data_IF_708925301624
#
_entry.id   IF_708925301624
#
_cell.length_a   1.000
_cell.length_b   1.000
_cell.length_c   1.000
_cell.angle_alpha   90.00
_cell.angle_beta   90.00
_cell.angle_gamma   90.00
#
_symmetry.space_group_name_H-M   'P 1'
#
loop_
_entity.id
_entity.type
_entity.pdbx_description
1 polymer ?
#
# COMPACT_ATOMS: atom_id res chain seq x y z
N UNK A 1 20.31 7.12 5.88
CA UNK A 1 20.03 7.64 7.04
C UNK A 1 20.83 9.18 6.66
N UNK A 2 20.27 10.66 6.66
CA UNK A 2 21.02 11.49 6.75
C UNK A 2 21.82 11.25 8.35
N UNK A 3 23.13 11.53 8.46
CA UNK A 3 23.98 11.42 10.03
C UNK A 3 23.19 13.46 10.24
N UNK A 4 23.17 14.13 9.65
CA UNK A 4 22.62 15.49 9.68
C UNK A 4 21.09 15.46 10.20
N UNK A 5 20.55 14.78 9.21
CA UNK A 5 18.87 14.89 9.60
C UNK A 5 18.11 14.17 10.78
N UNK A 6 19.16 12.61 10.86
CA UNK A 6 18.26 12.13 12.03
C UNK A 6 17.55 11.30 11.08
N UNK A 7 16.46 10.71 12.16
CA UNK A 7 15.53 9.62 11.94
C UNK A 7 14.41 10.19 11.77
N UNK A 8 13.96 10.64 10.19
CA UNK A 8 12.97 11.73 10.03
C UNK A 8 11.45 10.03 10.00
N UNK A 9 10.28 10.70 10.36
CA UNK A 9 8.83 9.92 10.54
C UNK A 9 9.03 8.66 9.23
N UNK A 10 9.10 9.27 7.80
CA UNK A 10 8.98 8.17 6.95
C UNK A 10 10.24 7.20 6.71
N UNK A 11 11.13 7.19 7.62
CA UNK A 11 12.54 6.20 7.98
C UNK A 11 11.09 5.05 8.62
N UNK A 12 10.95 5.84 9.88
CA UNK A 12 9.86 4.63 10.41
C UNK A 12 9.16 3.64 10.16
N UNK A 13 8.14 4.95 8.87
CA UNK A 13 7.22 4.12 7.92
C UNK A 13 7.95 2.67 7.13
N UNK A 14 9.01 3.19 6.57
CA UNK A 14 9.94 2.40 5.23
C UNK A 14 9.83 1.27 6.04
N UNK A 15 10.64 1.56 7.53
CA UNK A 15 11.53 0.42 8.39
C UNK A 15 10.09 -0.58 8.49
N UNK A 16 8.98 -0.21 9.49
CA UNK A 16 7.45 -0.83 9.87
C UNK A 16 7.46 -1.87 8.64
N UNK A 17 7.29 -1.07 6.89
CA UNK A 17 7.04 -1.40 6.09
C UNK A 17 7.76 -2.72 5.32
N UNK A 18 9.38 -2.48 5.67
CA UNK A 18 10.25 -3.53 5.03
C UNK A 18 9.75 -4.83 6.36
N UNK A 19 10.14 -4.41 7.74
CA UNK A 19 9.98 -5.49 8.87
C UNK A 19 8.59 -6.27 8.65
N UNK A 20 7.14 -5.66 7.94
CA UNK A 20 5.87 -6.29 8.14
C UNK A 20 6.01 -7.01 6.81
N UNK A 21 6.72 -6.50 5.76
CA UNK A 21 7.37 -7.67 4.60
C UNK A 21 8.60 -8.84 4.64
N UNK A 22 8.93 -8.72 6.25
CA UNK A 22 9.60 -9.89 6.23
C UNK A 22 11.19 -9.60 4.82
N UNK A 23 11.41 -8.24 5.28
CA UNK A 23 12.23 -7.79 4.13
C UNK A 23 13.73 -7.87 5.19
N UNK A 24 14.69 -8.52 5.10
CA UNK A 24 15.73 -7.95 5.39
C UNK A 24 16.59 -6.78 5.32
N UNK A 25 16.67 -5.75 6.09
CA UNK A 25 17.11 -4.76 6.20
C UNK A 25 18.69 -4.39 6.93
N UNK A 26 19.53 -3.83 6.03
CA UNK A 26 20.46 -2.91 6.44
C UNK A 26 20.42 -1.38 6.24
N UNK A 27 21.13 -0.64 6.98
CA UNK A 27 21.02 0.82 7.34
C UNK A 27 22.27 1.67 7.02
N UNK A 28 22.16 2.47 5.85
CA UNK A 28 23.27 3.11 5.30
C UNK A 28 22.78 4.58 6.02
N UNK A 29 24.35 4.81 7.12
CA UNK A 29 24.14 6.21 7.18
C UNK A 29 25.05 7.08 6.57
N UNK A 30 24.16 8.10 5.66
CA UNK A 30 25.54 9.17 4.29
C UNK A 30 25.51 10.76 4.94
N UNK A 31 26.77 10.90 4.55
CA UNK A 31 26.84 12.81 4.69
C UNK A 31 27.48 12.32 6.13
N UNK A 32 28.81 11.69 6.45
CA UNK A 32 29.10 11.83 7.78
C UNK A 32 30.54 12.93 7.89
N UNK A 33 30.44 13.08 6.24
CA UNK A 33 31.36 14.48 6.28
C UNK A 33 31.02 15.83 6.81
N UNK A 34 29.53 16.08 6.33
CA UNK A 34 29.05 17.28 6.96
C UNK A 34 28.38 17.38 8.36
N UNK A 35 28.59 16.63 9.13
CA UNK A 35 27.72 16.12 10.01
C UNK A 35 29.12 16.42 11.08
N UNK A 36 28.99 17.22 12.42
CA UNK A 36 29.49 17.04 13.61
C UNK A 36 29.77 15.47 14.76
N UNK A 37 30.93 15.12 15.00
CA UNK A 37 31.05 13.78 15.47
C UNK A 37 30.16 13.49 16.86
N UNK A 38 29.50 14.90 17.12
CA UNK A 38 28.62 14.34 18.45
C UNK A 38 27.29 14.00 18.25
N UNK A 39 26.97 14.71 16.80
CA UNK A 39 25.38 14.76 16.48
C UNK A 39 25.45 13.31 15.76
N UNK A 40 26.37 13.24 14.96
CA UNK A 40 26.65 11.71 14.81
C UNK A 40 26.45 10.36 15.57
N UNK A 41 27.23 10.42 17.16
CA UNK A 41 27.06 9.70 17.86
C UNK A 41 25.41 9.87 18.70
N UNK A 42 24.60 11.05 18.23
CA UNK A 42 23.84 10.75 19.05
C UNK A 42 22.52 10.25 17.86
N UNK A 43 22.91 10.33 16.58
CA UNK A 43 22.34 9.35 15.64
C UNK A 43 21.91 8.19 15.62
N UNK A 44 23.12 7.66 15.51
CA UNK A 44 23.39 6.12 15.81
C UNK A 44 22.99 5.41 16.96
N UNK A 45 22.99 6.16 18.52
CA UNK A 45 22.51 5.59 19.59
C UNK A 45 20.71 5.35 19.09
N UNK A 46 20.11 6.74 18.56
CA UNK A 46 18.69 7.04 18.30
C UNK A 46 18.33 5.80 17.18
N UNK A 47 18.83 5.42 16.56
CA UNK A 47 19.08 4.21 15.43
C UNK A 47 19.12 2.61 15.82
N UNK A 48 20.54 2.64 16.80
CA UNK A 48 20.30 1.60 17.82
C UNK A 48 19.09 1.27 18.68
N UNK A 49 18.85 2.45 18.92
CA UNK A 49 18.00 1.92 20.10
C UNK A 49 16.47 1.63 19.37
N UNK A 50 15.69 2.01 18.21
CA UNK A 50 15.10 2.27 17.25
C UNK A 50 15.05 0.48 16.72
N UNK A 51 16.05 -0.20 16.28
CA UNK A 51 16.44 -1.26 15.92
C UNK A 51 16.43 -2.23 16.95
N UNK A 52 16.88 -2.00 17.80
CA UNK A 52 16.34 -2.41 19.39
C UNK A 52 14.65 -2.79 19.95
N UNK A 53 14.03 -1.35 19.88
CA UNK A 53 12.80 -1.40 20.04
C UNK A 53 11.79 -2.71 19.90
N UNK A 54 10.82 -3.06 20.31
CA UNK A 54 10.32 -4.74 20.13
C UNK A 54 9.41 -4.88 19.14
N UNK A 55 9.10 -3.45 18.68
CA UNK A 55 8.83 -3.60 17.11
C UNK A 55 9.60 -3.91 16.10
N UNK A 56 10.96 -3.79 16.36
CA UNK A 56 12.09 -4.32 15.20
C UNK A 56 12.43 -5.35 15.47
N UNK A 57 12.81 -5.67 16.70
CA UNK A 57 13.96 -6.66 17.45
C UNK A 57 14.96 -7.07 16.53
N UNK A 58 15.69 -5.87 16.52
CA UNK A 58 17.17 -6.22 15.18
C UNK A 58 18.24 -6.41 16.11
N UNK A 59 19.10 -7.03 15.70
CA UNK A 59 20.31 -6.95 16.30
C UNK A 59 21.53 -5.72 15.52
N UNK A 60 21.65 -4.60 16.21
CA UNK A 60 22.19 -3.43 14.75
C UNK A 60 23.77 -3.72 15.18
N UNK A 61 24.42 -3.86 14.08
CA UNK A 61 25.77 -4.06 14.13
C UNK A 61 26.52 -2.98 13.27
N UNK A 62 27.46 -2.61 13.96
CA UNK A 62 28.10 -1.21 13.10
C UNK A 62 29.73 -1.96 12.42
N UNK A 63 29.63 -1.25 11.02
CA UNK A 63 30.42 -1.91 10.12
C UNK A 63 31.71 -1.12 10.08
N UNK A 64 32.65 -1.27 10.53
CA UNK A 64 33.77 -0.72 10.38
C UNK A 64 35.41 -1.50 9.29
N UNK A 65 35.35 -2.58 9.69
CA UNK A 65 36.30 -3.23 9.07
C UNK A 65 35.91 -4.27 7.80
N UNK A 66 36.98 -5.03 7.38
CA UNK A 66 36.46 -6.01 6.14
C UNK A 66 35.95 -6.89 6.64
N UNK A 67 36.56 -7.47 7.72
CA UNK A 67 36.09 -8.37 8.63
C UNK A 67 34.57 -8.75 8.88
N UNK A 68 34.00 -7.33 9.75
CA UNK A 68 33.07 -7.05 9.92
C UNK A 68 32.02 -7.59 8.62
N UNK A 69 32.57 -6.65 7.33
CA UNK A 69 31.48 -7.36 6.06
C UNK A 69 31.24 -8.36 6.19
N UNK A 70 32.31 -9.55 6.19
CA UNK A 70 32.38 -10.53 5.73
C UNK A 70 31.72 -11.04 6.80
N UNK A 71 31.36 -11.32 8.39
CA UNK A 71 30.78 -11.80 8.99
C UNK A 71 29.34 -11.24 9.01
N UNK A 72 29.35 -10.06 8.56
CA UNK A 72 27.75 -9.28 8.52
C UNK A 72 27.01 -10.02 7.32
N UNK A 73 27.78 -9.96 6.30
CA UNK A 73 27.43 -10.64 4.62
C UNK A 73 26.41 -12.32 4.90
N UNK A 74 27.61 -12.79 5.45
CA UNK A 74 26.92 -14.40 5.86
C UNK A 74 25.87 -14.65 6.93
N UNK A 75 25.80 -13.78 7.60
CA UNK A 75 24.84 -13.51 8.95
C UNK A 75 23.82 -12.73 8.66
N UNK A 76 23.65 -11.88 7.25
CA UNK A 76 22.63 -11.79 6.74
C UNK A 76 21.36 -12.08 6.42
N UNK A 77 21.60 -13.53 6.20
CA UNK A 77 20.29 -14.51 6.14
C UNK A 77 19.53 -14.59 7.64
N UNK A 78 20.48 -14.27 8.65
CA UNK A 78 19.58 -14.41 9.49
C UNK A 78 18.96 -13.26 9.42
N UNK A 79 17.81 -13.44 9.60
CA UNK A 79 16.65 -12.32 9.71
C UNK A 79 16.93 -10.82 10.72
N UNK A 80 17.62 -11.68 11.94
CA UNK A 80 17.49 -10.57 12.86
C UNK A 80 18.51 -10.00 12.95
N UNK A 81 19.71 -9.80 12.28
CA UNK A 81 21.19 -8.68 12.07
C UNK A 81 20.89 -7.44 10.99
N UNK A 82 21.02 -6.63 11.72
CA UNK A 82 20.84 -5.52 10.92
C UNK A 82 22.25 -4.80 11.18
N UNK A 83 22.98 -4.99 9.44
CA UNK A 83 23.91 -3.85 9.43
C UNK A 83 23.87 -2.40 9.74
N UNK A 84 24.92 -1.78 9.93
CA UNK A 84 24.80 -0.48 9.66
C UNK A 84 26.10 -0.01 9.21
N UNK A 85 26.03 0.80 8.02
CA UNK A 85 27.32 1.65 7.56
C UNK A 85 27.05 2.86 7.32
N UNK A 86 28.52 3.91 7.80
CA UNK A 86 28.73 4.86 7.90
C UNK A 86 29.32 5.37 6.71
N UNK A 87 28.58 6.19 6.03
CA UNK A 87 29.51 6.43 4.04
C UNK A 87 29.49 7.80 4.14
N UNK A 88 30.14 8.73 3.54
CA UNK A 88 30.15 9.88 2.69
C UNK A 88 30.22 9.60 1.09
N UNK A 89 29.44 9.85 0.38
CA UNK A 89 29.05 9.77 -1.15
C UNK A 89 29.72 11.32 -1.53
N UNK A 90 30.71 12.07 -1.07
CA UNK A 90 31.43 12.86 -1.72
C UNK A 90 32.97 12.53 -1.47
N UNK A 91 33.21 12.26 -0.27
CA UNK A 91 34.82 11.69 0.06
C UNK A 91 34.69 10.27 -0.16
N UNK A 92 34.13 9.54 -0.75
CA UNK A 92 34.50 7.79 -0.72
C UNK A 92 34.59 7.30 0.58
N UNK A 93 34.56 7.75 1.86
CA UNK A 93 34.91 7.36 2.96
C UNK A 93 33.82 6.02 3.08
N UNK A 94 34.95 4.90 3.47
CA UNK A 94 33.54 3.55 3.69
C UNK A 94 32.74 2.94 2.24
N UNK A 95 32.66 3.62 1.26
CA UNK A 95 32.02 3.25 0.15
C UNK A 95 32.49 1.83 -0.55
N UNK A 96 33.51 1.43 -0.31
CA UNK A 96 34.46 0.25 -0.36
C UNK A 96 33.49 -1.15 0.23
N UNK A 97 33.69 -0.31 1.93
CA UNK A 97 33.06 -1.02 2.54
C UNK A 97 31.45 -2.02 2.32
N UNK A 98 30.66 -1.24 2.05
CA UNK A 98 29.77 -0.94 1.30
C UNK A 98 29.50 -2.13 0.02
N UNK A 99 30.17 -1.43 -0.97
CA UNK A 99 30.46 -2.17 -2.30
C UNK A 99 30.52 -3.63 -2.06
N UNK A 100 31.89 -4.10 -1.18
CA UNK A 100 31.76 -5.12 -0.71
C UNK A 100 30.71 -5.92 -0.20
N UNK A 101 30.04 -5.65 0.93
CA UNK A 101 29.25 -6.33 1.57
C UNK A 101 27.99 -6.60 0.40
N UNK A 102 27.49 -5.52 -0.57
CA UNK A 102 26.37 -5.60 -1.43
C UNK A 102 26.78 -7.09 -2.51
N UNK A 103 29.11 -7.38 -2.70
CA UNK A 103 28.82 -8.15 -3.47
C UNK A 103 29.12 -9.44 -3.23
N UNK A 104 29.10 -9.66 -1.36
CA UNK A 104 29.04 -10.70 -0.95
C UNK A 104 27.82 -11.07 -0.57
N UNK A 105 26.45 -10.59 -1.26
CA UNK A 105 25.14 -10.75 -0.54
C UNK A 105 25.06 -12.44 -1.45
N UNK A 106 24.30 -13.05 -0.96
CA UNK A 106 23.89 -13.82 -1.91
C UNK A 106 22.38 -13.82 -2.41
N UNK A 107 22.21 -14.24 -3.36
CA UNK A 107 20.37 -14.32 -3.62
C UNK A 107 19.88 -15.06 -3.08
N UNK A 108 18.74 -14.58 -2.73
CA UNK A 108 17.31 -15.53 -1.83
C UNK A 108 16.53 -16.30 -2.63
N UNK A 109 16.33 -16.04 -3.66
CA UNK A 109 15.97 -16.99 -4.66
C UNK A 109 16.56 -17.83 -5.74
N UNK A 110 16.78 -18.87 -5.02
CA UNK A 110 17.03 -20.29 -6.08
C UNK A 110 16.08 -20.32 -6.63
N UNK A 111 16.42 -20.10 -7.87
CA UNK A 111 15.86 -20.16 -9.56
C UNK A 111 15.99 -21.83 -10.04
N UNK A 112 15.17 -22.91 -9.70
CA UNK A 112 15.05 -24.26 -10.58
C UNK A 112 14.54 -24.05 -12.07
N UNK A 113 15.04 -24.22 -12.97
CA UNK A 113 15.35 -23.71 -14.47
C UNK A 113 14.09 -25.15 -14.77
N UNK A 114 13.58 -25.27 -14.18
CA UNK A 114 12.81 -26.68 -14.76
C UNK A 114 10.47 -25.95 -14.20
N UNK A 115 10.85 -25.10 -13.62
CA UNK A 115 9.84 -24.32 -12.78
C UNK A 115 9.24 -23.60 -14.16
N UNK A 116 7.99 -23.56 -14.32
CA UNK A 116 7.23 -22.82 -15.04
C UNK A 116 7.28 -21.25 -15.23
N UNK A 117 7.47 -20.74 -16.23
CA UNK A 117 8.17 -19.07 -16.10
C UNK A 117 6.63 -18.15 -15.75
N UNK A 118 7.59 -17.46 -14.91
CA UNK A 118 6.32 -16.45 -14.03
C UNK A 118 7.24 -14.95 -14.10
N UNK A 119 6.90 -13.93 -14.60
CA UNK A 119 6.94 -12.86 -14.88
C UNK A 119 5.74 -11.59 -14.69
N UNK A 120 6.55 -10.80 -13.17
CA UNK A 120 5.47 -9.38 -12.44
C UNK A 120 5.71 -7.90 -13.58
N UNK A 121 4.74 -7.88 -14.18
CA UNK A 121 4.99 -6.20 -14.77
C UNK A 121 4.90 -5.15 -14.02
N UNK A 122 5.80 -4.20 -13.94
CA UNK A 122 6.27 -3.28 -12.74
C UNK A 122 5.51 -1.74 -13.69
N UNK A 123 5.99 -2.02 -14.77
CA UNK A 123 6.40 -0.91 -16.22
C UNK A 123 5.80 -1.21 -17.46
N UNK A 124 5.35 -0.66 -18.06
CA UNK A 124 5.21 -0.16 -19.34
C UNK A 124 5.89 0.50 -20.10
N UNK A 125 6.46 0.66 -21.61
CA UNK A 125 6.75 1.63 -22.02
C UNK A 125 6.67 1.32 -23.58
N UNK A 126 6.65 2.49 -24.28
CA UNK A 126 6.53 2.14 -25.86
C UNK A 126 7.46 2.90 -26.50
N UNK A 127 8.40 2.07 -27.42
CA UNK A 127 9.70 2.59 -27.88
C UNK A 127 8.99 2.68 -29.10
N UNK A 128 9.61 3.61 -29.37
CA UNK A 128 9.43 4.13 -31.38
C UNK A 128 10.03 2.89 -32.10
N UNK A 129 9.73 2.39 -32.84
CA UNK A 129 10.49 0.90 -33.87
C UNK A 129 10.32 -0.22 -33.09
N UNK A 130 10.37 -0.02 -31.96
CA UNK A 130 10.62 -1.55 -31.05
C UNK A 130 9.20 -2.09 -30.47
N UNK A 131 8.39 -1.22 -30.42
CA UNK A 131 6.68 -1.27 -30.20
C UNK A 131 6.42 -1.57 -28.44
N UNK A 132 5.45 -2.06 -27.88
CA UNK A 132 5.18 -1.97 -26.58
C UNK A 132 5.89 -3.27 -25.77
N UNK A 133 6.90 -2.54 -25.14
CA UNK A 133 7.43 -3.04 -23.82
C UNK A 133 7.32 -3.19 -22.63
N UNK A 134 7.55 -4.23 -21.96
CA UNK A 134 7.42 -4.77 -20.15
C UNK A 134 8.37 -4.43 -19.71
N UNK A 135 8.54 -3.91 -18.29
CA UNK A 135 9.57 -4.59 -17.47
C UNK A 135 8.67 -5.35 -16.19
N UNK A 136 9.68 -5.38 -15.42
CA UNK A 136 9.59 -6.08 -14.49
C UNK A 136 10.11 -7.09 -13.90
N UNK A 137 9.99 -8.38 -12.98
CA UNK A 137 10.90 -9.21 -12.13
C UNK A 137 9.89 -10.58 -12.94
N UNK A 138 11.23 -11.16 -13.21
CA UNK A 138 11.21 -12.89 -13.53
C UNK A 138 11.18 -13.58 -11.99
N UNK A 139 10.18 -13.98 -11.38
CA UNK A 139 10.07 -14.45 -10.25
C UNK A 139 10.44 -16.05 -10.20
N UNK A 140 9.97 -16.73 -11.00
CA UNK A 140 10.46 -17.98 -11.19
C UNK A 140 10.37 -18.61 -12.60
N UNK A 141 11.32 -19.63 -12.81
CA UNK A 141 11.64 -19.99 -14.06
C UNK A 141 12.36 -19.85 -15.12
N UNK A 142 12.66 -20.18 -16.62
CA UNK A 142 13.65 -19.40 -17.58
C UNK A 142 12.19 -18.61 -19.07
N UNK A 143 12.76 -17.60 -18.91
CA UNK A 143 11.92 -16.92 -20.34
C UNK A 143 13.32 -16.91 -21.21
N UNK A 144 12.89 -17.55 -22.22
CA UNK A 144 14.01 -17.37 -23.74
C UNK A 144 13.33 -16.74 -24.59
N UNK A 145 14.04 -16.01 -25.64
CA UNK A 145 13.61 -15.61 -26.56
C UNK A 145 12.77 -16.14 -27.48
N UNK A 146 11.59 -15.70 -28.27
CA UNK A 146 10.66 -16.54 -29.05
C UNK A 146 9.78 -17.22 -28.34
N UNK A 147 10.02 -17.25 -26.86
CA UNK A 147 8.81 -17.82 -25.84
C UNK A 147 7.18 -16.99 -26.26
N UNK A 148 6.51 -18.05 -26.20
CA UNK A 148 4.84 -17.52 -26.17
C UNK A 148 4.66 -17.50 -24.52
N UNK A 149 4.13 -16.53 -24.45
CA UNK A 149 3.79 -16.63 -22.58
C UNK A 149 1.99 -16.41 -22.98
N UNK A 150 1.60 -16.46 -21.56
CA UNK A 150 0.21 -15.99 -21.65
C UNK A 150 0.25 -14.84 -20.34
N UNK A 151 -0.15 -13.33 -21.29
CA UNK A 151 -0.30 -12.45 -20.50
C UNK A 151 -1.40 -12.02 -20.04
N UNK A 152 -1.84 -11.58 -18.38
CA UNK A 152 -3.18 -11.42 -17.69
C UNK A 152 -2.87 -10.96 -16.68
N UNK A 153 -3.71 -11.02 -15.72
CA UNK A 153 -5.78 -10.72 -16.21
C UNK A 153 -5.41 -9.71 -17.24
N UNK A 154 -6.80 -9.45 -18.38
CA UNK A 154 -7.16 -9.15 -18.58
C UNK A 154 -8.79 -8.35 -17.54
N UNK A 155 -9.04 -7.17 -17.62
CA UNK A 155 -10.56 -6.85 -16.99
C UNK A 155 -11.46 -7.80 -16.74
N UNK A 156 -11.57 -8.85 -18.07
CA UNK A 156 -12.75 -9.65 -17.88
C UNK A 156 -12.19 -11.17 -17.28
N UNK A 157 -11.13 -11.02 -16.80
CA UNK A 157 -10.01 -12.31 -15.72
C UNK A 157 -9.16 -13.18 -17.11
N UNK A 158 -9.22 -13.12 -18.19
CA UNK A 158 -8.62 -13.51 -19.16
C UNK A 158 -7.27 -13.76 -19.67
N UNK A 159 -6.72 -14.55 -20.16
CA UNK A 159 -5.15 -14.68 -20.38
C UNK A 159 -4.79 -14.57 -22.11
N UNK A 160 -4.11 -13.47 -22.92
CA UNK A 160 -4.08 -13.39 -23.93
C UNK A 160 -2.25 -14.05 -23.96
N UNK A 161 -2.55 -14.73 -25.61
CA UNK A 161 -0.95 -15.35 -25.48
C UNK A 161 -0.67 -14.36 -26.51
N UNK A 162 1.04 -14.43 -25.96
CA UNK A 162 1.92 -13.31 -26.48
C UNK A 162 3.28 -13.74 -26.69
N UNK A 163 3.70 -13.55 -28.04
CA UNK A 163 4.96 -14.07 -28.52
C UNK A 163 5.87 -12.79 -27.98
N UNK A 164 6.99 -13.40 -26.83
CA UNK A 164 8.45 -12.07 -26.72
C UNK A 164 9.38 -12.19 -28.24
N UNK A 165 9.51 -10.85 -28.30
CA UNK A 165 9.91 -10.34 -29.78
C UNK A 165 11.61 -10.60 -29.46
N UNK A 166 11.89 -9.29 -27.60
CA UNK A 166 13.09 -9.47 -27.89
C UNK A 166 13.13 -8.92 -25.94
N UNK A 167 14.78 -9.53 -25.80
CA UNK A 167 14.79 -9.39 -24.31
C UNK A 167 15.83 -8.12 -23.83
N UNK A 168 15.84 -7.62 -23.05
CA UNK A 168 16.65 -6.70 -22.19
C UNK A 168 17.03 -6.45 -21.08
N UNK A 169 17.99 -6.68 -20.60
CA UNK A 169 18.86 -7.00 -19.32
C UNK A 169 20.15 -5.62 -19.32
N UNK A 170 19.41 -4.73 -18.03
CA UNK A 170 21.04 -3.91 -18.07
C UNK A 170 20.97 -2.96 -19.24
N UNK A 171 20.21 -2.95 -19.94
CA UNK A 171 20.25 -2.22 -21.33
C UNK A 171 21.30 -3.09 -22.72
N UNK A 172 21.45 -3.99 -22.46
CA UNK A 172 22.12 -4.91 -22.98
C UNK A 172 21.05 -6.23 -23.57
N UNK A 173 20.92 -6.64 -24.73
CA UNK A 173 20.47 -7.49 -25.24
C UNK A 173 20.58 -9.01 -24.99
N UNK A 174 19.83 -9.73 -24.56
CA UNK A 174 20.07 -11.40 -23.49
C UNK A 174 18.80 -12.29 -24.28
N UNK A 175 19.32 -13.74 -24.44
CA UNK A 175 18.92 -14.26 -25.32
C UNK A 175 17.72 -14.78 -24.35
N UNK A 176 17.59 -15.06 -22.74
CA UNK A 176 16.96 -16.18 -21.56
C UNK A 176 17.17 -14.87 -20.59
N UNK A 177 16.71 -15.04 -19.57
CA UNK A 177 16.21 -14.36 -18.40
C UNK A 177 15.28 -15.54 -17.26
N UNK A 178 16.31 -15.88 -16.10
CA UNK A 178 16.16 -16.37 -15.31
C UNK A 178 14.79 -16.07 -13.98
N UNK A 179 14.55 -16.68 -13.05
CA UNK A 179 13.95 -15.97 -12.06
C UNK A 179 14.94 -15.69 -11.05
N UNK A 180 14.52 -14.26 -10.45
CA UNK A 180 15.28 -13.85 -9.81
C UNK A 180 15.97 -11.82 -10.54
N UNK A 181 15.80 -12.32 -11.88
CA UNK A 181 16.04 -11.15 -12.76
C UNK A 181 15.00 -10.33 -12.89
N UNK A 182 15.58 -9.02 -13.24
CA UNK A 182 15.06 -7.71 -13.57
C UNK A 182 15.38 -7.79 -15.05
N UNK A 183 13.91 -7.56 -16.31
CA UNK A 183 14.51 -7.23 -17.34
C UNK A 183 13.22 -6.89 -18.11
N UNK A 184 13.64 -6.23 -19.16
CA UNK A 184 12.85 -6.11 -20.08
C UNK A 184 12.05 -6.92 -21.34
N UNK A 185 11.34 -6.81 -21.84
CA UNK A 185 10.91 -7.69 -22.81
C UNK A 185 9.46 -7.01 -23.49
N UNK A 186 10.23 -6.54 -25.24
CA UNK A 186 9.76 -5.93 -26.34
C UNK A 186 8.56 -7.57 -26.52
N UNK A 187 7.26 -7.44 -26.88
CA UNK A 187 6.22 -7.84 -27.21
C UNK A 187 5.38 -7.83 -27.99
N UNK A 188 5.22 -8.48 -28.97
CA UNK A 188 4.52 -9.01 -30.28
C UNK A 188 2.58 -8.39 -30.53
N UNK A 189 2.73 -7.55 -31.45
CA UNK A 189 1.22 -7.14 -31.82
C UNK A 189 0.22 -6.90 -30.46
N UNK A 190 1.21 -6.18 -29.67
CA UNK A 190 0.09 -5.74 -28.61
C UNK A 190 0.03 -4.00 -28.44
N UNK A 191 -0.89 -3.13 -28.12
CA UNK A 191 -1.06 -2.23 -27.59
C UNK A 191 -0.57 -1.70 -26.09
N UNK A 192 -0.29 -0.71 -25.65
CA UNK A 192 0.33 -0.25 -24.34
C UNK A 192 -0.86 -0.09 -23.44
N UNK A 193 -2.06 0.51 -24.54
CA UNK A 193 -3.28 0.56 -23.67
C UNK A 193 -3.96 -0.60 -23.21
N UNK A 194 -3.36 -1.54 -23.74
CA UNK A 194 -4.53 -3.28 -23.31
C UNK A 194 -3.28 -3.43 -22.01
N UNK A 195 -2.34 -3.04 -21.35
CA UNK A 195 -1.50 -3.65 -20.19
C UNK A 195 -1.27 -2.95 -19.36
N UNK A 196 -1.36 -2.90 -18.24
CA UNK A 196 -1.46 -2.19 -16.97
C UNK A 196 -0.39 -2.82 -15.96
N UNK A 197 -0.29 -2.12 -15.28
CA UNK A 197 0.62 -2.12 -13.71
C UNK A 197 -0.06 -3.68 -13.01
N UNK A 198 0.85 -4.79 -12.65
CA UNK A 198 0.24 -5.53 -11.65
C UNK A 198 -0.29 -6.92 -12.38
N UNK A 199 -0.11 -6.41 -13.86
CA UNK A 199 -0.66 -7.79 -14.62
C UNK A 199 0.45 -9.07 -14.71
N UNK A 200 0.24 -9.80 -15.28
CA UNK A 200 1.97 -11.06 -15.39
C UNK A 200 1.68 -11.91 -16.60
N UNK A 201 2.83 -12.12 -17.14
CA UNK A 201 3.42 -13.39 -17.59
C UNK A 201 3.67 -13.95 -17.08
N UNK A 202 3.12 -15.74 -17.77
CA UNK A 202 3.07 -16.73 -17.18
C UNK A 202 3.12 -17.94 -18.11
N UNK A 203 3.90 -18.71 -18.17
CA UNK A 203 3.94 -20.09 -18.78
C UNK A 203 2.29 -20.50 -18.86
N UNK A 204 2.08 -21.22 -19.59
CA UNK A 204 1.19 -21.90 -20.35
C UNK A 204 0.60 -22.83 -19.74
N UNK A 205 1.54 -23.77 -18.70
CA UNK A 205 1.96 -25.03 -18.31
C UNK A 205 0.87 -24.34 -16.78
N UNK A 206 1.28 -23.56 -16.10
CA UNK A 206 0.57 -22.93 -14.94
C UNK A 206 -1.06 -22.83 -15.00
N UNK A 207 -1.91 -23.04 -16.21
CA UNK A 207 -3.37 -22.52 -16.14
C UNK A 207 -3.79 -22.05 -15.37
N UNK A 208 -3.26 -20.07 -15.55
CA UNK A 208 -3.08 -19.13 -14.54
C UNK A 208 -4.98 -19.09 -14.26
N UNK A 209 -5.10 -18.57 -13.50
CA UNK A 209 -6.71 -18.15 -12.96
C UNK A 209 -6.37 -17.17 -12.05
N UNK A 210 -7.58 -15.96 -12.40
CA UNK A 210 -7.66 -14.63 -12.15
C UNK A 210 -8.66 -14.59 -10.91
N UNK A 211 -8.58 -14.17 -9.48
CA UNK A 211 -9.49 -14.03 -8.41
C UNK A 211 -9.86 -12.38 -8.14
N UNK A 212 -11.39 -12.33 -8.05
CA UNK A 212 -12.00 -11.03 -7.63
C UNK A 212 -11.96 -11.25 -5.92
N UNK A 213 -11.64 -12.26 -5.62
CA UNK A 213 -12.28 -12.69 -3.95
C UNK A 213 -10.72 -12.99 -3.29
N UNK A 214 -10.37 -12.99 -2.18
CA UNK A 214 -9.56 -13.93 -1.35
C UNK A 214 -9.67 -13.65 0.05
N UNK A 215 -9.28 -14.46 1.00
CA UNK A 215 -9.20 -14.12 2.23
C UNK A 215 -7.78 -14.23 2.75
N UNK A 216 -7.76 -13.29 3.82
CA UNK A 216 -6.34 -12.75 3.65
C UNK A 216 -6.67 -12.49 5.57
N UNK A 217 -5.20 -12.78 6.04
CA UNK A 217 -4.87 -12.65 8.01
C UNK A 217 -4.28 -11.41 7.71
N UNK A 218 -4.90 -10.39 8.25
CA UNK A 218 -4.02 -8.99 8.55
C UNK A 218 -3.42 -8.86 10.02
N UNK A 219 -3.00 -7.62 10.16
CA UNK A 219 -2.54 -7.27 11.25
C UNK A 219 -2.72 -5.90 10.94
N UNK A 220 -3.83 -5.12 11.76
CA UNK A 220 -3.35 -3.45 11.66
C UNK A 220 -2.60 -2.98 12.69
N UNK A 221 -1.55 -1.97 11.95
CA UNK A 221 -0.59 -1.16 12.50
C UNK A 221 -1.10 -0.16 12.78
N UNK A 222 -1.36 0.54 12.52
CA UNK A 222 -2.08 2.27 12.67
C UNK A 222 -2.86 2.61 12.36
N UNK A 223 -4.55 2.89 13.07
CA UNK A 223 -5.64 3.08 12.27
C UNK A 223 -6.06 4.00 13.23
N UNK A 224 -6.45 5.58 13.04
CA UNK A 224 -7.19 6.47 13.92
C UNK A 224 -8.68 5.62 14.10
N UNK A 225 -9.21 5.27 13.10
CA UNK A 225 -10.69 4.52 13.53
C UNK A 225 -10.46 3.56 13.62
N UNK A 226 -11.99 2.80 13.61
CA UNK A 226 -12.12 1.20 13.24
C UNK A 226 -12.75 0.98 11.83
N UNK A 227 -11.93 -0.38 11.54
CA UNK A 227 -12.19 -0.63 10.24
C UNK A 227 -13.72 -1.83 10.30
N UNK A 228 -14.38 -1.82 9.77
CA UNK A 228 -15.80 -2.56 9.48
C UNK A 228 -16.02 -3.16 8.60
N UNK A 229 -17.19 -4.05 8.38
CA UNK A 229 -17.50 -4.28 7.32
C UNK A 229 -17.90 -3.65 6.11
N UNK A 230 -17.42 -3.65 4.84
CA UNK A 230 -17.66 -2.65 3.68
C UNK A 230 -16.75 -1.70 3.84
N UNK A 231 -15.38 -1.73 4.52
CA UNK A 231 -14.65 -0.58 4.81
C UNK A 231 -13.77 -0.89 3.27
N UNK A 232 -13.37 0.18 2.69
CA UNK A 232 -12.80 0.24 1.32
C UNK A 232 -11.23 1.10 1.70
N UNK A 233 -10.34 0.05 0.73
CA UNK A 233 -9.07 0.80 1.11
C UNK A 233 -7.75 0.39 0.03
N UNK A 234 -6.64 0.71 -0.49
CA UNK A 234 -5.75 0.72 -1.89
C UNK A 234 -4.98 -0.63 -1.29
N UNK A 235 -5.47 -1.96 -1.99
CA UNK A 235 -4.80 -3.04 -1.84
C UNK A 235 -3.09 -2.77 -2.30
N UNK A 236 -2.19 -3.31 -1.88
CA UNK A 236 -0.93 -3.62 -2.35
C UNK A 236 -0.27 -5.09 -2.53
N UNK A 237 -0.04 -5.36 -3.38
CA UNK A 237 0.00 -7.17 -3.41
C UNK A 237 0.93 -7.28 -4.54
N UNK A 238 2.17 -7.30 -4.09
CA UNK A 238 3.40 -7.00 -5.17
C UNK A 238 3.20 -5.74 -5.87
N UNK A 239 2.93 -5.75 -7.22
CA UNK A 239 2.94 -4.62 -8.50
C UNK A 239 1.68 -4.32 -8.59
N UNK A 240 0.71 -5.26 -8.30
CA UNK A 240 -0.86 -4.95 -8.05
C UNK A 240 -0.77 -3.88 -6.82
N UNK A 241 -1.97 -2.72 -7.22
CA UNK A 241 -2.35 -1.80 -6.87
C UNK A 241 -3.65 -1.34 -7.23
N UNK A 242 -4.79 -1.65 -6.41
CA UNK A 242 -6.22 -1.65 -6.71
C UNK A 242 -6.60 -1.33 -5.24
N UNK A 243 -7.99 -1.00 -5.40
CA UNK A 243 -9.20 -0.65 -4.08
C UNK A 243 -9.88 -2.32 -4.06
N UNK A 244 -10.00 -2.64 -2.68
CA UNK A 244 -10.49 -4.07 -2.31
C UNK A 244 -11.58 -3.59 -0.93
N UNK A 245 -12.97 -3.99 -1.21
CA UNK A 245 -13.64 -3.61 0.10
C UNK A 245 -13.52 -5.05 0.36
N UNK A 246 -13.38 -4.91 2.02
CA UNK A 246 -13.77 -5.96 3.25
C UNK A 246 -15.53 -6.78 3.04
N UNK A 247 -15.50 -7.85 2.66
CA UNK A 247 -17.00 -8.42 2.61
C UNK A 247 -17.30 -8.85 3.58
N UNK A 248 -16.54 -9.51 4.27
CA UNK A 248 -16.33 -10.14 6.13
C UNK A 248 -15.66 -10.00 6.43
N UNK A 249 -14.98 -10.31 8.03
CA UNK A 249 -14.12 -10.86 8.51
C UNK A 249 -14.46 -11.78 10.00
N UNK A 250 -13.31 -12.04 10.67
CA UNK A 250 -13.69 -12.49 11.92
C UNK A 250 -14.48 -11.73 13.29
N UNK A 251 -13.92 -10.70 13.42
CA UNK A 251 -14.27 -9.72 14.01
C UNK A 251 -15.41 -8.60 13.57
N UNK A 252 -16.30 -8.18 14.25
CA UNK A 252 -17.29 -6.86 14.11
C UNK A 252 -16.36 -5.86 13.74
N UNK A 253 -15.27 -5.46 14.38
CA UNK A 253 -14.49 -4.47 14.48
C UNK A 253 -13.07 -4.88 14.25
N UNK A 254 -12.14 -4.00 13.92
CA UNK A 254 -10.67 -4.01 14.34
C UNK A 254 -9.94 -2.60 14.87
N UNK A 255 -9.09 -2.88 15.52
CA UNK A 255 -8.58 -1.78 16.15
C UNK A 255 -7.23 -1.57 15.89
N UNK A 256 -6.20 -1.14 16.12
CA UNK A 256 -4.77 -1.29 16.20
C UNK A 256 -4.56 -2.44 16.80
N UNK A 257 -3.70 -2.82 16.44
CA UNK A 257 -2.93 -4.07 17.14
C UNK A 257 -3.82 -5.82 16.76
N UNK A 258 -5.27 -5.09 16.43
CA UNK A 258 -5.69 -6.62 15.93
C UNK A 258 -4.77 -7.48 14.87
N UNK A 259 -5.14 -8.97 15.00
CA UNK A 259 -5.03 -9.78 14.13
C UNK A 259 -6.45 -10.05 13.50
N UNK A 260 -7.10 -10.36 12.43
CA UNK A 260 -7.84 -11.14 11.99
C UNK A 260 -7.67 -11.68 10.66
N UNK A 261 -8.91 -12.77 10.17
CA UNK A 261 -8.55 -13.03 9.08
C UNK A 261 -9.68 -12.26 8.41
N UNK A 262 -9.90 -11.66 7.11
CA UNK A 262 -10.77 -10.64 6.32
C UNK A 262 -10.72 -11.25 4.86
N UNK A 263 -11.88 -11.49 4.64
CA UNK A 263 -12.36 -11.56 3.13
C UNK A 263 -12.45 -10.20 2.47
N UNK A 264 -11.33 -10.17 0.99
CA UNK A 264 -11.48 -9.51 0.33
C UNK A 264 -11.78 -9.52 -1.06
N UNK A 265 -12.38 -8.26 -1.64
CA UNK A 265 -13.05 -8.23 -2.77
C UNK A 265 -12.45 -6.91 -3.41
N UNK A 266 -11.81 -7.63 -4.58
CA UNK A 266 -11.32 -6.44 -5.79
C UNK A 266 -12.67 -5.61 -5.77
N UNK A 267 -12.51 -4.13 -6.65
CA UNK A 267 -13.89 -3.92 -6.88
C UNK A 267 -13.34 -3.57 -8.81
N UNK A 268 -12.43 -3.38 -9.04
CA UNK A 268 -12.45 -3.03 -10.26
C UNK A 268 -11.84 -3.87 -11.71
N UNK A 269 -11.06 -4.99 -10.89
CA UNK A 269 -9.97 -6.08 -12.34
C UNK A 269 -10.02 -7.14 -11.55
N UNK A 270 -10.52 -8.41 -11.76
CA UNK A 270 -9.92 -9.92 -11.13
C UNK A 270 -8.05 -9.33 -11.51
N UNK A 271 -7.47 -9.79 -10.46
CA UNK A 271 -6.13 -9.98 -10.24
C UNK A 271 -5.30 -11.46 -9.96
N UNK A 272 -4.46 -11.75 -10.58
CA UNK A 272 -3.59 -12.95 -10.55
C UNK A 272 -2.31 -13.12 -9.21
N UNK A 273 -2.91 -13.83 -8.52
CA UNK A 273 -2.40 -13.94 -6.70
C UNK A 273 -2.04 -14.98 -6.24
N UNK A 274 -1.25 -15.21 -5.55
CA UNK A 274 -0.62 -16.49 -4.89
C UNK A 274 -1.03 -16.57 -3.59
N UNK A 275 -1.32 -17.62 -2.84
CA UNK A 275 -1.18 -18.45 -1.51
C UNK A 275 0.29 -18.31 -1.11
N UNK A 276 0.04 -17.33 0.54
CA UNK A 276 1.06 -16.86 0.90
C UNK A 276 1.85 -15.53 0.48
N UNK A 277 1.16 -14.86 -0.47
CA UNK A 277 1.55 -13.62 -0.65
C UNK A 277 1.27 -12.60 -0.23
N UNK A 278 1.93 -11.74 0.52
CA UNK A 278 2.20 -10.55 1.67
C UNK A 278 1.41 -9.51 0.85
N UNK A 279 0.49 -8.28 1.60
CA UNK A 279 -0.07 -7.60 1.38
C UNK A 279 0.30 -6.17 2.26
N UNK A 280 -0.34 -5.02 1.46
CA UNK A 280 -0.11 -4.41 2.41
C UNK A 280 -1.46 -3.37 2.63
N UNK A 281 -1.86 -2.92 3.01
CA UNK A 281 -3.48 -1.97 3.29
C UNK A 281 -2.94 -0.68 3.30
N UNK A 282 -3.40 0.49 2.32
CA UNK A 282 -2.58 1.80 2.34
C UNK A 282 -3.81 2.50 2.15
N UNK A 283 -4.17 3.62 3.65
CA UNK A 283 -5.16 5.05 3.47
C UNK A 283 -4.01 5.78 3.02
N UNK A 284 -3.55 6.60 2.10
CA UNK A 284 -1.92 7.65 2.52
C UNK A 284 -1.00 6.99 2.88
N UNK A 285 -1.46 6.32 3.75
CA UNK A 285 -0.37 5.85 4.99
C UNK A 285 -0.63 4.47 5.15
N UNK A 286 0.64 3.46 5.64
CA UNK A 286 0.17 2.02 5.85
C UNK A 286 -0.72 1.62 6.87
N UNK A 287 -1.52 1.02 6.97
CA UNK A 287 -2.74 0.79 7.70
C UNK A 287 -2.67 -0.65 8.42
N UNK A 288 -2.77 -1.43 7.91
CA UNK A 288 -2.48 -2.79 7.71
C UNK A 288 -1.62 -3.63 6.89
N UNK A 289 -1.14 -4.62 7.23
CA UNK A 289 0.05 -5.59 6.84
C UNK A 289 -1.28 -7.16 6.70
N UNK A 290 -0.58 -8.02 5.59
CA UNK A 290 -1.69 -9.39 5.66
C UNK A 290 -0.61 -10.51 4.98
N UNK A 291 -1.03 -11.39 5.03
CA UNK A 291 -0.52 -12.48 4.03
C UNK A 291 -1.62 -13.01 3.72
N UNK A 292 -2.15 -13.50 1.95
CA UNK A 292 -2.96 -14.22 1.98
C UNK A 292 -3.40 -15.71 1.86
N UNK A 293 -4.03 -16.05 2.96
CA UNK A 293 -4.64 -17.62 3.61
C UNK A 293 -5.39 -18.22 2.16
N UNK A 294 -5.94 -17.68 1.13
CA UNK A 294 -6.84 -18.57 0.57
C UNK A 294 -7.11 -17.74 -0.44
N UNK A 295 -7.19 -18.33 -1.79
CA UNK A 295 -8.10 -17.46 -2.93
C UNK A 295 -9.29 -18.40 -3.40
N UNK A 296 -10.26 -17.26 -3.57
CA UNK A 296 -11.43 -17.48 -3.63
C UNK A 296 -11.69 -17.41 -5.24
N UNK A 297 -12.19 -18.61 -5.46
CA UNK A 297 -13.07 -18.42 -7.64
C UNK A 297 -14.35 -18.03 -7.13
N UNK A 298 -14.52 -17.07 -7.55
CA UNK A 298 -15.13 -16.32 -8.38
C UNK A 298 -15.70 -16.76 -9.69
N UNK A 299 -16.29 -17.90 -10.00
CA UNK A 299 -16.96 -18.23 -11.30
C UNK A 299 -17.81 -16.99 -11.43
N UNK A 300 -17.19 -16.19 -12.47
CA UNK A 300 -18.81 -15.18 -12.82
C UNK A 300 -19.98 -15.16 -12.61
N UNK A 301 -20.69 -15.38 -11.67
CA UNK A 301 -21.97 -14.84 -11.49
C UNK A 301 -22.00 -13.16 -12.04
N UNK A 302 -22.94 -12.97 -12.80
CA UNK A 302 -23.35 -11.96 -13.77
C UNK A 302 -23.35 -10.67 -12.78
N UNK A 303 -22.80 -9.54 -13.85
CA UNK A 303 -23.07 -8.21 -12.92
C UNK A 303 -24.49 -8.20 -12.57
N UNK A 304 -24.43 -7.97 -11.10
CA UNK A 304 -26.09 -7.74 -10.62
C UNK A 304 -26.07 -6.05 -10.36
N UNK A 305 -26.73 -6.16 -11.96
CA UNK A 305 -27.24 -4.71 -11.88
C UNK A 305 -28.73 -4.68 -11.99
N UNK A 306 -29.46 -4.71 -11.01
CA UNK A 306 -30.88 -4.59 -10.59
C UNK A 306 -30.89 -3.26 -10.42
N UNK A 307 -31.36 -2.49 -11.51
CA UNK A 307 -31.88 -1.13 -11.74
C UNK A 307 -33.17 -1.03 -10.62
N UNK A 308 -33.45 -0.37 -9.49
CA UNK A 308 -35.09 0.13 -8.93
C UNK A 308 -35.82 0.22 -10.27
N UNK A 309 -36.79 -0.72 -10.42
CA UNK A 309 -38.13 -0.27 -11.42
C UNK A 309 -38.53 0.38 -10.08
N UNK A 310 -39.11 1.70 -11.08
CA UNK A 310 -39.76 2.79 -10.87
C UNK A 310 -41.41 2.14 -10.73
N UNK A 311 -42.14 2.56 -9.49
CA UNK A 311 -43.64 2.08 -9.55
C UNK A 311 -44.32 3.30 -10.26
N UNK A 312 -45.09 2.86 -11.51
CA UNK A 312 -46.02 4.10 -12.05
C UNK A 312 -47.19 3.73 -11.31
N UNK A 313 -47.30 5.02 -10.55
CA UNK A 313 -48.68 5.43 -9.86
C UNK A 313 -49.54 5.69 -10.26
N UNK A 314 -51.41 4.80 -11.08
CA UNK A 314 -52.21 5.34 -11.78
C UNK A 314 -53.55 5.56 -11.05
N UNK A 315 -53.67 6.31 -11.49
CA UNK A 315 -54.94 7.29 -11.11
C UNK A 315 -56.15 6.67 -11.73
N UNK A 316 -57.33 6.41 -11.01
CA UNK A 316 -58.45 6.17 -11.16
C UNK A 316 -60.10 7.09 -10.21
N UNK A 317 -60.44 7.78 -10.91
CA UNK A 317 -61.84 8.80 -10.31
C UNK A 317 -63.18 7.22 -10.36
N UNK A 318 -64.18 7.55 -9.71
CA UNK A 318 -64.94 8.93 -9.33
C UNK A 318 -66.00 8.38 -8.53
N UNK A 319 -66.96 8.98 -7.54
CA UNK A 319 -67.79 8.63 -6.15
C UNK A 319 -68.91 8.27 -7.01
N UNK A 320 -70.02 8.09 -6.13
CA UNK A 320 -70.81 10.05 -5.38
C UNK A 320 -71.57 9.76 -3.90
N UNK A 321 -71.51 10.19 -3.29
CA UNK A 321 -72.29 11.08 -1.83
C UNK A 321 -73.33 10.00 -1.28
N UNK A 322 -74.06 10.39 -0.31
CA UNK A 322 -74.51 11.07 0.73
C UNK A 322 -74.83 10.49 2.21
N UNK A 323 -74.80 10.65 3.70
CA UNK A 323 -75.79 11.54 4.02
C UNK A 323 -75.36 12.04 5.43
N UNK A 324 -75.97 13.36 6.35
CA UNK A 324 -75.74 13.46 7.56
C UNK A 324 -77.03 13.16 8.67
N UNK A 325 -76.77 13.71 9.65
CA UNK A 325 -77.74 13.90 10.61
C UNK A 325 -77.76 12.78 12.34
N UNK A 326 -77.95 13.06 13.14
CA UNK A 326 -77.98 14.02 14.34
C UNK A 326 -78.13 13.76 15.61
N UNK A 327 -77.59 14.10 16.66
CA UNK A 327 -78.32 14.50 18.07
C UNK A 327 -77.24 13.78 19.08
N UNK A 328 -76.86 13.38 20.42
CA UNK A 328 -77.44 14.99 21.40
C UNK A 328 -77.62 14.07 22.47
N UNK A 329 -77.29 14.67 23.97
CA UNK A 329 -76.95 14.87 24.98
C UNK A 329 -77.65 13.48 26.10
N UNK A 330 -77.36 13.14 27.14
CA UNK A 330 -76.69 13.69 28.43
C UNK A 330 -76.83 12.85 29.05
N UNK A 331 -76.06 13.58 30.60
CA UNK A 331 -76.28 12.59 32.00
C UNK A 331 -74.77 12.65 32.68
N UNK A 332 -74.40 13.21 33.89
CA UNK A 332 -73.05 13.10 34.76
C UNK A 332 -73.90 12.05 36.08
N UNK A 333 -72.78 12.48 36.93
CA UNK A 333 -72.26 13.36 37.66
C UNK A 333 -71.23 12.58 38.70
N UNK A 334 -70.01 12.90 39.11
CA UNK A 334 -69.42 12.90 40.43
C UNK A 334 -68.34 11.63 40.71
N UNK A 335 -67.18 12.12 41.36
CA UNK A 335 -66.82 12.94 42.59
C UNK A 335 -65.21 12.70 42.59
N UNK A 336 -64.02 13.76 42.52
CA UNK A 336 -62.93 13.67 42.98
C UNK A 336 -62.02 14.64 42.41
N UNK A 337 -62.21 16.02 42.95
CA UNK A 337 -61.52 17.16 42.90
C UNK A 337 -60.20 17.20 43.75
N UNK A 338 -58.95 18.18 44.04
CA UNK A 338 -57.91 18.07 43.05
C UNK A 338 -56.54 18.30 43.78
N UNK A 339 -55.54 19.70 43.99
CA UNK A 339 -54.37 19.86 43.74
C UNK A 339 -53.69 20.66 44.82
N UNK A 340 -52.36 21.37 44.86
CA UNK A 340 -51.63 21.49 44.05
C UNK A 340 -50.26 21.59 44.75
N UNK A 341 -48.89 22.17 43.78
CA UNK A 341 -47.91 23.20 44.49
C UNK A 341 -46.80 22.91 45.47
N UNK A 342 -45.54 22.94 44.99
CA UNK A 342 -44.35 23.60 44.73
C UNK A 342 -43.48 23.73 45.84
N UNK A 343 -42.24 23.88 46.06
CA UNK A 343 -41.21 24.60 47.17
C UNK A 343 -40.66 23.25 48.05
N UNK A 344 -39.32 23.69 48.02
CA UNK A 344 -38.28 23.50 49.02
C UNK A 344 -38.18 22.90 50.57
N UNK A 345 -37.34 22.46 51.22
CA UNK A 345 -35.85 22.89 51.45
C UNK A 345 -34.89 22.19 52.16
N UNK A 346 -34.10 21.94 52.46
CA UNK A 346 -33.01 21.78 53.75
C UNK A 346 -32.77 20.41 54.76
N UNK A 347 -32.25 19.74 54.85
CA UNK A 347 -31.10 20.37 55.64
C UNK A 347 -29.51 19.64 55.73
N UNK A 348 -28.59 19.97 55.11
CA UNK A 348 -27.49 20.36 56.26
C UNK A 348 -25.90 19.46 56.35
N UNK A 349 -24.69 19.78 56.65
CA UNK A 349 -23.81 20.58 56.66
C UNK A 349 -22.47 19.67 56.25
N UNK A 350 -21.33 21.12 55.82
CA UNK A 350 -21.48 22.15 55.88
C UNK A 350 -19.64 22.04 55.33
N UNK A 351 -19.65 23.85 54.89
CA UNK A 351 -17.91 24.11 54.17
C UNK A 351 -17.53 24.75 55.26
N UNK A 352 -16.26 25.49 55.31
CA UNK A 352 -15.90 25.91 54.29
C UNK A 352 -14.29 25.80 53.62
N UNK A 353 -13.50 26.77 52.74
CA UNK A 353 -13.69 27.88 52.02
C UNK A 353 -12.07 27.54 51.66
N UNK A 354 -12.13 28.67 50.09
CA UNK A 354 -10.96 29.47 50.26
C UNK A 354 -10.88 29.57 48.35
N UNK A 355 -11.14 30.39 47.73
CA UNK A 355 -10.50 31.49 46.71
C UNK A 355 -9.68 31.34 45.95
N UNK A 356 -9.55 32.32 44.72
CA UNK A 356 -10.25 33.47 44.48
C UNK A 356 -9.71 33.27 42.60
N UNK A 357 -10.75 34.27 42.26
CA UNK A 357 -10.25 35.32 40.99
C UNK A 357 -10.13 35.15 39.51
N UNK A 358 -11.10 35.68 38.69
CA UNK A 358 -11.35 35.95 37.22
C UNK A 358 -10.71 36.49 36.63
N UNK A 359 -10.35 35.92 35.05
CA UNK A 359 -10.76 36.32 33.90
C UNK A 359 -9.55 37.51 33.11
N UNK A 360 -9.09 37.54 31.95
CA UNK A 360 -10.00 37.31 30.92
C UNK A 360 -9.31 36.80 29.14
N UNK A 361 -9.55 36.36 28.38
CA UNK A 361 -9.22 36.08 27.11
C UNK A 361 -9.31 37.85 26.44
N UNK A 362 -7.66 37.95 25.18
CA UNK A 362 -8.64 38.50 24.09
C UNK A 362 -8.51 38.16 22.59
N UNK A 363 -9.42 37.86 22.01
CA UNK A 363 -9.11 37.81 20.28
C UNK A 363 -8.95 38.87 19.75
N UNK A 364 -8.11 39.17 18.52
CA UNK A 364 -9.01 39.37 17.35
C UNK A 364 -8.66 38.87 15.87
N UNK A 365 -9.04 38.32 14.58
CA UNK A 365 -9.38 38.78 14.04
C UNK A 365 -8.57 39.28 12.84
N UNK A 366 -8.47 39.03 11.60
CA UNK A 366 -9.24 38.37 10.21
C UNK A 366 -8.90 38.83 9.37
N UNK A 367 -8.07 38.18 8.02
CA UNK A 367 -8.26 38.62 6.80
C UNK A 367 -6.93 38.27 6.07
N UNK A 368 -6.46 38.12 5.01
CA UNK A 368 -5.47 38.07 4.06
C UNK A 368 -5.70 37.09 2.65
N UNK A 369 -6.32 37.29 2.30
CA UNK A 369 -6.49 37.07 0.19
C UNK A 369 -5.76 35.80 -0.54
N UNK A 370 -5.85 34.69 -0.95
CA UNK A 370 -5.45 34.04 -1.93
C UNK A 370 -5.20 35.20 -3.76
N UNK A 371 -3.39 34.59 -3.80
CA UNK A 371 -3.34 34.33 -5.38
C UNK A 371 -2.17 33.61 -5.43
N UNK A 372 -2.13 32.27 -6.36
CA UNK A 372 -2.15 33.35 -8.02
C UNK A 372 -0.92 32.37 -8.26
N UNK A 373 -0.52 31.45 -8.78
CA UNK A 373 0.75 30.68 -9.21
C UNK A 373 0.97 31.37 -10.28
N UNK A 374 2.41 30.71 -10.16
CA UNK A 374 3.78 30.86 -11.34
C UNK A 374 4.66 30.00 -11.28
N UNK A 375 4.62 28.89 -12.39
CA UNK A 375 5.56 27.78 -12.59
C UNK A 375 6.67 28.28 -13.29
N UNK A 376 7.83 28.30 -12.92
CA UNK A 376 9.23 28.27 -14.08
C UNK A 376 9.34 27.36 -15.02
N UNK A 377 8.93 27.84 -16.17
CA UNK A 377 9.72 26.85 -16.83
C UNK A 377 11.45 27.18 -17.39
N UNK A 378 11.95 26.33 -17.14
CA UNK A 378 13.45 26.16 -17.38
C UNK A 378 13.30 25.39 -18.92
N UNK A 379 13.55 26.16 -19.92
CA UNK A 379 13.73 25.84 -21.55
C UNK A 379 15.00 25.19 -21.40
N UNK A 380 15.31 23.79 -21.14
CA UNK A 380 16.86 23.29 -22.15
C UNK A 380 17.16 23.35 -23.39
N UNK A 381 18.39 24.18 -24.40
CA UNK A 381 18.74 24.54 -25.52
C UNK A 381 18.73 22.91 -25.58
N UNK A 382 17.92 22.68 -27.40
CA UNK A 382 19.25 21.66 -27.72
C UNK A 382 20.36 21.92 -28.67
N UNK A 383 21.08 21.59 -28.65
CA UNK A 383 22.34 21.71 -29.59
C UNK A 383 22.44 20.27 -30.51
N UNK A 384 21.95 19.90 -31.57
CA UNK A 384 22.27 19.27 -32.47
C UNK A 384 23.47 19.30 -33.23
N UNK A 385 24.24 18.50 -33.50
CA UNK A 385 25.43 18.31 -34.05
C UNK A 385 25.05 17.38 -35.48
N UNK A 386 25.58 18.11 -36.45
CA UNK A 386 25.19 17.40 -37.48
C UNK A 386 26.80 16.77 -37.95
N UNK A 387 27.05 15.85 -38.14
CA UNK A 387 28.53 15.53 -38.76
C UNK A 387 28.49 16.00 -40.71
N UNK A 388 29.03 16.72 -41.17
CA UNK A 388 29.24 16.56 -42.27
C UNK A 388 30.17 16.11 -43.06
N UNK A 389 30.13 15.59 -44.02
CA UNK A 389 30.98 14.62 -45.13
C UNK A 389 32.54 15.27 -45.13
N UNK A 390 33.39 14.49 -45.37
CA UNK A 390 34.75 14.29 -46.64
C UNK A 390 35.46 15.58 -46.18
N UNK A 391 36.65 14.65 -45.94
CA UNK A 391 37.95 14.70 -46.95
C UNK A 391 38.95 13.56 -46.00
#
# INVERSE_FOLDING_TARGET
VGSNAGIVGMTKEHLGLALALNVPVFVVVTKIDMCPANILQETLKLLQRLLKSPGCRKIPVLVQSKDDVIVTASNFSSERMCPIFQISNVTGENLDLLKMFLNLLSPRTSYREEEPAEFQIDDTYSVPGVGTVVSGTTLRGLIKLNDTLLLGPDPLGNFLSIAVKSIHRKRMPVKEVRGGQTASFALKKIKRSSIRKGMVMVSPRLNPQASWEFEAEILVLHHPTTISPRYQAMVHCGSIRQTATILSMDKDCLRTGDKATVHFRFIKTPEYLHIDQRLVFREGRTKAVGTITKLLQTTNNSPMNSKPQQIKMQSTKKGPLTKRDEGGLSGGPAVGAPPPGDEASSVGAGQPAASSNLQPQPKPSSGGRRRGGQRHKVKSQGACVTPASGC
#
